data_IF_452610757229
#
_entry.id   IF_452610757229
#
_cell.length_a   1.000
_cell.length_b   1.000
_cell.length_c   1.000
_cell.angle_alpha   90.00
_cell.angle_beta   90.00
_cell.angle_gamma   90.00
#
_symmetry.space_group_name_H-M   'P 1'
#
loop_
_entity.id
_entity.type
_entity.pdbx_description
1 polymer ?
#
# COMPACT_ATOMS: atom_id res chain seq x y z
N UNK A 1 -16.82 14.67 37.78
CA UNK A 1 -17.36 14.36 36.17
C UNK A 1 -18.20 12.85 36.06
N UNK A 2 -19.32 13.08 35.67
CA UNK A 2 -20.55 12.44 35.71
C UNK A 2 -20.26 11.50 34.50
N UNK A 3 -19.48 10.40 34.44
CA UNK A 3 -18.94 9.12 33.42
C UNK A 3 -20.33 8.22 33.20
N UNK A 4 -21.91 8.70 32.57
CA UNK A 4 -22.45 8.03 32.57
C UNK A 4 -22.89 6.80 31.89
N UNK A 5 -22.94 5.72 32.56
CA UNK A 5 -23.14 4.36 32.21
C UNK A 5 -24.20 3.96 31.55
N UNK A 6 -25.36 5.37 31.08
CA UNK A 6 -26.13 4.78 29.84
C UNK A 6 -25.61 4.83 28.38
N UNK A 7 -24.47 6.03 28.12
CA UNK A 7 -23.95 5.89 27.26
C UNK A 7 -23.39 4.87 26.80
N UNK A 8 -21.85 3.88 27.85
CA UNK A 8 -21.49 3.34 27.13
C UNK A 8 -21.88 1.81 26.59
N UNK A 9 -23.15 1.07 27.12
CA UNK A 9 -24.08 0.51 26.76
C UNK A 9 -24.59 0.65 24.71
N UNK A 10 -24.34 2.09 24.88
CA UNK A 10 -24.85 2.91 23.18
C UNK A 10 -23.71 2.43 22.16
N UNK A 11 -22.64 3.02 22.84
CA UNK A 11 -21.11 3.55 21.97
C UNK A 11 -20.93 1.92 22.04
N UNK A 12 -20.70 0.67 22.64
CA UNK A 12 -20.51 -0.77 22.58
C UNK A 12 -21.52 -0.94 21.40
N UNK A 13 -22.47 -1.32 21.41
CA UNK A 13 -23.63 -1.34 20.32
C UNK A 13 -22.94 -0.67 19.46
N UNK A 14 -23.25 0.48 19.36
CA UNK A 14 -22.77 0.81 17.73
C UNK A 14 -21.28 0.90 17.39
N UNK A 15 -20.00 0.60 18.36
CA UNK A 15 -19.00 0.08 17.70
C UNK A 15 -19.57 -1.09 17.24
N UNK A 16 -19.85 -2.31 17.61
CA UNK A 16 -20.38 -3.45 16.57
C UNK A 16 -20.75 -3.60 15.78
N UNK A 17 -21.79 -2.84 15.93
CA UNK A 17 -22.55 -2.31 14.62
C UNK A 17 -21.49 -2.37 13.08
N UNK A 18 -20.86 -1.17 13.53
CA UNK A 18 -19.85 -0.75 12.93
C UNK A 18 -18.61 -1.51 12.66
N UNK A 19 -18.54 -2.44 13.10
CA UNK A 19 -16.94 -2.85 12.97
C UNK A 19 -18.00 -4.18 12.07
N UNK A 20 -19.31 -4.80 12.59
CA UNK A 20 -19.86 -5.78 11.93
C UNK A 20 -20.55 -5.00 9.93
N UNK A 21 -20.21 -4.19 10.14
CA UNK A 21 -20.68 -3.58 9.28
C UNK A 21 -18.83 -3.37 7.92
N UNK A 22 -18.26 -2.61 8.80
CA UNK A 22 -16.97 -2.70 8.38
C UNK A 22 -16.17 -3.74 7.80
N UNK A 23 -16.54 -4.96 8.86
CA UNK A 23 -15.66 -6.55 8.05
C UNK A 23 -16.99 -6.80 6.77
N UNK A 24 -17.95 -6.30 6.59
CA UNK A 24 -18.43 -7.07 5.16
C UNK A 24 -17.95 -6.16 3.94
N UNK A 25 -17.13 -4.65 4.56
CA UNK A 25 -16.65 -4.16 3.86
C UNK A 25 -14.98 -4.15 3.46
N UNK A 26 -14.28 -5.26 4.48
CA UNK A 26 -12.70 -5.87 4.79
C UNK A 26 -13.41 -6.78 3.45
N UNK A 27 -12.69 -6.16 1.93
CA UNK A 27 -12.16 -7.50 1.63
C UNK A 27 -11.73 -8.60 2.12
N UNK A 28 -12.90 -9.38 1.81
CA UNK A 28 -12.45 -10.90 2.29
C UNK A 28 -11.01 -11.21 1.61
N UNK A 29 -9.99 -11.75 2.57
CA UNK A 29 -8.70 -11.92 2.07
C UNK A 29 -9.01 -12.72 1.12
N UNK A 30 -8.59 -12.66 -0.07
CA UNK A 30 -8.88 -13.15 -1.39
C UNK A 30 -7.49 -13.82 -1.14
N UNK A 31 -7.30 -14.76 -1.61
CA UNK A 31 -6.01 -15.98 -1.95
C UNK A 31 -5.27 -15.15 -3.35
N UNK A 32 -5.36 -13.79 -3.32
CA UNK A 32 -5.16 -12.91 -3.77
C UNK A 32 -2.98 -13.19 -4.29
N UNK A 33 -2.90 -13.80 -5.08
CA UNK A 33 -1.65 -13.59 -5.86
C UNK A 33 -1.25 -11.92 -5.73
N UNK A 34 -1.71 -11.63 -4.89
CA UNK A 34 -1.34 -10.01 -5.37
C UNK A 34 -0.05 -9.62 -4.34
N UNK A 35 1.22 -9.54 -4.81
CA UNK A 35 2.01 -8.56 -3.74
C UNK A 35 2.79 -7.04 -4.47
N UNK A 36 2.06 -6.28 -3.25
CA UNK A 36 2.54 -4.68 -3.19
C UNK A 36 4.13 -4.38 -2.89
N UNK A 37 4.43 -4.17 -3.70
CA UNK A 37 6.20 -3.53 -3.78
C UNK A 37 6.07 -2.02 -2.98
N UNK A 38 6.65 -1.91 -1.86
CA UNK A 38 6.37 -0.44 -1.41
C UNK A 38 8.04 0.12 -1.41
N UNK A 39 8.16 1.68 -1.22
CA UNK A 39 9.09 2.26 -1.70
C UNK A 39 9.44 3.18 -0.47
N UNK A 40 10.26 2.39 0.35
CA UNK A 40 10.17 3.01 1.82
C UNK A 40 11.62 3.94 2.05
N UNK A 41 11.13 4.49 3.31
CA UNK A 41 12.90 5.05 3.73
C UNK A 41 14.08 4.32 3.61
N UNK A 42 13.72 3.36 4.20
CA UNK A 42 14.72 2.23 3.99
C UNK A 42 15.15 1.77 2.83
N UNK A 43 14.37 1.73 1.38
CA UNK A 43 15.13 1.93 0.10
C UNK A 43 15.27 2.95 -0.43
N UNK A 44 15.17 4.08 0.15
CA UNK A 44 15.55 5.64 0.14
C UNK A 44 17.58 5.74 0.31
N UNK A 45 17.37 4.43 1.58
CA UNK A 45 18.60 4.79 2.77
C UNK A 45 19.76 4.57 1.53
N UNK A 46 19.25 2.98 1.00
CA UNK A 46 20.17 2.19 0.12
C UNK A 46 20.42 2.67 -0.80
N UNK A 47 19.55 3.09 -1.99
CA UNK A 47 19.57 3.72 -2.98
C UNK A 47 19.81 5.05 -3.93
N UNK A 48 19.02 5.82 -2.61
CA UNK A 48 19.37 7.41 -2.99
C UNK A 48 17.83 7.61 -3.03
N UNK A 49 18.00 9.22 -2.64
CA UNK A 49 17.13 9.83 -2.87
C UNK A 49 16.00 9.91 -4.05
N UNK A 50 14.26 9.82 -4.01
CA UNK A 50 13.79 9.78 -4.76
C UNK A 50 13.62 11.09 -5.23
N UNK A 51 13.09 11.84 -6.93
CA UNK A 51 12.63 10.81 -7.55
C UNK A 51 14.14 9.95 -8.89
N UNK A 52 13.80 8.51 -8.14
CA UNK A 52 15.23 8.07 -8.95
C UNK A 52 15.26 7.96 -10.55
N UNK A 53 16.14 7.56 -11.13
CA UNK A 53 16.58 7.68 -12.37
C UNK A 53 15.97 6.33 -13.00
N UNK A 54 15.66 6.18 -14.09
CA UNK A 54 14.55 5.36 -15.01
C UNK A 54 15.32 3.84 -15.27
N UNK A 55 16.72 4.38 -15.39
CA UNK A 55 17.47 2.77 -15.46
C UNK A 55 17.13 1.94 -14.06
N UNK A 56 17.59 2.89 -12.95
CA UNK A 56 16.88 2.23 -11.82
C UNK A 56 15.43 1.44 -11.60
N UNK A 57 14.00 2.04 -12.16
CA UNK A 57 13.10 1.70 -12.11
C UNK A 57 13.29 0.64 -13.19
N UNK A 58 13.98 0.16 -14.07
CA UNK A 58 13.73 -0.68 -15.37
C UNK A 58 14.14 -1.87 -14.69
N UNK A 59 15.50 -1.95 -13.80
CA UNK A 59 16.10 -2.99 -13.19
C UNK A 59 15.44 -3.39 -12.03
N UNK A 60 14.82 -2.45 -10.84
CA UNK A 60 13.26 -3.36 -9.93
C UNK A 60 12.26 -4.15 -10.64
N UNK A 61 11.63 -3.31 -12.12
CA UNK A 61 11.07 -4.11 -12.87
C UNK A 61 11.59 -5.82 -13.65
N UNK A 62 12.94 -5.59 -13.88
CA UNK A 62 13.40 -6.55 -14.34
C UNK A 62 13.39 -7.67 -13.10
N UNK A 63 13.86 -7.02 -11.88
CA UNK A 63 13.94 -8.44 -11.46
C UNK A 63 12.63 -8.89 -10.50
N UNK A 64 11.77 -8.05 -10.65
CA UNK A 64 10.03 -8.39 -10.33
C UNK A 64 9.67 -9.27 -11.44
N UNK A 65 10.00 -9.06 -12.54
CA UNK A 65 9.33 -9.73 -13.89
C UNK A 65 10.32 -11.54 -13.69
N UNK A 66 11.40 -11.33 -13.25
CA UNK A 66 12.14 -12.93 -13.29
C UNK A 66 11.21 -13.73 -12.12
N UNK A 67 9.95 -13.42 -11.61
CA UNK A 67 9.33 -14.45 -10.61
C UNK A 67 8.04 -14.54 -11.29
N UNK A 68 7.96 -14.17 -12.72
CA UNK A 68 7.07 -14.62 -13.67
C UNK A 68 5.34 -14.44 -13.37
N UNK A 69 5.43 -12.71 -12.80
CA UNK A 69 4.18 -12.10 -12.55
C UNK A 69 2.96 -12.14 -13.61
N UNK A 70 2.16 -12.36 -13.73
CA UNK A 70 0.44 -12.34 -14.61
C UNK A 70 0.73 -10.81 -14.96
N UNK A 71 0.60 -10.03 -14.32
CA UNK A 71 0.44 -8.27 -14.60
C UNK A 71 1.91 -7.41 -13.30
N UNK A 72 2.21 -6.77 -13.67
CA UNK A 72 3.02 -5.86 -12.73
C UNK A 72 2.45 -3.92 -13.18
N UNK A 73 1.71 -3.70 -12.10
CA UNK A 73 1.12 -2.45 -11.80
C UNK A 73 1.73 -1.17 -11.40
N UNK A 74 1.80 -0.16 -11.64
CA UNK A 74 3.20 0.74 -11.25
C UNK A 74 2.00 2.19 -10.86
N UNK A 75 1.86 2.07 -9.26
CA UNK A 75 1.45 3.36 -9.06
C UNK A 75 2.40 4.45 -8.82
N UNK A 76 3.15 5.08 -10.14
CA UNK A 76 3.80 5.58 -10.52
C UNK A 76 3.86 6.07 -11.46
N UNK A 77 3.70 7.68 -11.06
CA UNK A 77 3.70 8.78 -12.81
C UNK A 77 5.52 9.34 -13.21
N UNK A 78 4.91 8.98 -14.24
CA UNK A 78 6.48 10.14 -14.73
C UNK A 78 5.95 11.29 -15.53
N UNK A 79 5.85 12.52 -15.41
CA UNK A 79 5.18 13.41 -15.80
C UNK A 79 6.00 14.04 -17.09
N UNK A 80 7.85 13.55 -16.69
CA UNK A 80 9.24 14.41 -17.28
C UNK A 80 9.67 13.36 -17.94
N UNK A 81 10.35 14.06 -19.07
CA UNK A 81 11.80 12.47 -19.60
C UNK A 81 12.67 12.46 -18.57
N UNK A 82 13.35 11.21 -18.34
CA UNK A 82 14.33 11.06 -17.43
C UNK A 82 15.85 12.12 -17.49
N UNK A 83 16.58 12.44 -17.11
CA UNK A 83 17.50 14.06 -17.03
C UNK A 83 18.18 13.10 -16.58
N UNK A 84 18.50 12.01 -15.85
CA UNK A 84 19.67 11.14 -14.58
C UNK A 84 20.02 10.04 -15.66
N UNK A 85 19.33 9.32 -16.13
CA UNK A 85 19.81 7.83 -17.31
C UNK A 85 20.47 8.43 -18.35
N UNK A 86 21.63 7.73 -18.23
CA UNK A 86 22.66 7.90 -19.48
C UNK A 86 21.81 7.65 -21.10
#
# INVERSE_FOLDING_TARGET
MYKSSFTKNLDLKIYDISKEFLDQFKTKESDSNVVIVDLDERSLDVIGQWPWPRIVMAKLIDEIAQNNPSVIGLDIIFPEKDRTSP
#
